data_IF_106103529824
#
_entry.id   IF_106103529824
#
_cell.length_a   1.000
_cell.length_b   1.000
_cell.length_c   1.000
_cell.angle_alpha   90.00
_cell.angle_beta   90.00
_cell.angle_gamma   90.00
#
_symmetry.space_group_name_H-M   'P 1'
#
loop_
_entity.id
_entity.type
_entity.pdbx_description
1 polymer ?
#
# COMPACT_ATOMS: atom_id res chain seq x y z
N UNK A 1 -22.02 6.10 -19.66
CA UNK A 1 -20.62 5.43 -19.52
C UNK A 1 -20.75 3.69 -19.40
N UNK A 2 -19.85 3.40 -20.22
CA UNK A 2 -19.63 1.89 -20.75
C UNK A 2 -20.08 1.45 -19.39
N UNK A 3 -20.25 0.13 -19.26
CA UNK A 3 -20.42 -1.05 -17.81
C UNK A 3 -19.07 -1.35 -17.69
N UNK A 4 -18.78 -1.29 -16.54
CA UNK A 4 -17.47 -1.46 -15.83
C UNK A 4 -17.41 -2.71 -15.95
N UNK A 5 -15.84 -3.41 -16.05
CA UNK A 5 -15.41 -4.54 -15.86
C UNK A 5 -15.48 -5.11 -14.56
N UNK A 6 -16.22 -6.14 -14.10
CA UNK A 6 -16.27 -6.62 -13.39
C UNK A 6 -15.42 -6.76 -12.24
N UNK A 7 -14.05 -7.28 -13.11
CA UNK A 7 -12.61 -7.60 -12.25
C UNK A 7 -11.83 -6.73 -12.34
N UNK A 8 -11.78 -5.16 -12.95
CA UNK A 8 -11.49 -3.90 -12.96
C UNK A 8 -12.20 -3.59 -11.19
N UNK A 9 -13.36 -4.06 -11.42
CA UNK A 9 -14.55 -3.16 -10.16
C UNK A 9 -13.08 -4.19 -8.72
N UNK A 10 -13.34 -5.82 -8.75
CA UNK A 10 -12.33 -6.55 -8.07
C UNK A 10 -11.37 -6.39 -7.95
N UNK A 11 -10.78 -5.75 -8.71
CA UNK A 11 -9.07 -5.74 -8.16
C UNK A 11 -8.89 -4.20 -7.83
N UNK A 12 -9.93 -3.21 -8.24
CA UNK A 12 -9.64 -1.68 -7.17
C UNK A 12 -10.46 -1.58 -5.84
N UNK A 13 -11.03 -3.26 -5.47
CA UNK A 13 -11.56 -2.98 -4.05
C UNK A 13 -10.53 -3.43 -3.33
N UNK A 14 -10.13 -4.36 -4.50
CA UNK A 14 -8.44 -5.25 -3.31
C UNK A 14 -7.51 -4.33 -2.76
N UNK A 15 -7.22 -3.75 -4.21
CA UNK A 15 -6.06 -2.49 -3.81
C UNK A 15 -7.11 -1.16 -3.37
N UNK A 16 -8.23 -0.50 -2.94
CA UNK A 16 -8.44 0.11 -1.80
C UNK A 16 -8.15 -0.89 -0.40
N UNK A 17 -8.72 -1.90 -0.31
CA UNK A 17 -8.41 -2.70 1.41
C UNK A 17 -6.68 -2.50 1.42
N UNK A 18 -6.20 -2.98 0.77
CA UNK A 18 -4.67 -2.79 0.79
C UNK A 18 -4.37 -1.92 1.20
N UNK A 19 -4.64 -0.62 0.64
CA UNK A 19 -4.12 0.82 1.05
C UNK A 19 -4.45 1.17 2.73
N UNK A 20 -5.56 1.10 3.01
CA UNK A 20 -6.26 1.03 4.22
C UNK A 20 -5.58 0.23 5.01
N UNK A 21 -5.09 -1.05 4.84
CA UNK A 21 -4.38 -1.68 5.90
C UNK A 21 -3.03 -1.48 5.72
N UNK A 22 -2.14 -0.78 4.62
CA UNK A 22 -1.08 -0.87 4.74
C UNK A 22 -1.42 0.50 5.79
N UNK A 23 -2.01 1.09 5.80
CA UNK A 23 -2.02 3.03 6.67
C UNK A 23 -2.42 2.49 8.07
N UNK A 24 -3.26 1.40 8.41
CA UNK A 24 -3.17 0.85 9.65
C UNK A 24 -2.05 0.40 10.37
N UNK A 25 -1.04 -0.52 9.84
CA UNK A 25 -0.08 -1.31 9.81
C UNK A 25 0.66 0.06 10.10
N UNK A 26 1.46 0.79 9.32
CA UNK A 26 1.70 1.70 9.59
C UNK A 26 2.01 2.96 10.66
N UNK A 27 0.65 3.15 10.87
CA UNK A 27 0.35 3.88 12.49
C UNK A 27 0.77 2.63 13.28
N UNK A 28 0.54 1.74 13.46
CA UNK A 28 0.60 0.53 14.40
C UNK A 28 2.43 0.53 14.70
N UNK A 29 2.87 0.00 13.40
CA UNK A 29 4.56 0.26 13.29
C UNK A 29 5.41 1.31 14.09
N UNK A 30 4.95 2.90 13.30
CA UNK A 30 5.18 3.98 14.20
C UNK A 30 5.05 4.65 14.73
N UNK A 31 4.35 3.50 15.79
CA UNK A 31 3.83 3.91 17.54
C UNK A 31 4.88 2.69 18.22
N UNK A 32 4.93 2.05 17.89
CA UNK A 32 5.42 0.38 18.72
C UNK A 32 6.96 0.05 18.57
N UNK A 33 7.53 0.80 17.48
CA UNK A 33 9.10 1.10 17.20
C UNK A 33 9.67 1.76 18.04
N UNK A 34 10.71 1.24 18.74
CA UNK A 34 11.34 1.62 19.95
C UNK A 34 12.97 1.62 19.41
N UNK A 35 13.94 2.54 19.90
CA UNK A 35 15.25 2.83 19.74
C UNK A 35 15.74 3.86 18.96
N UNK A 36 17.28 3.87 19.19
CA UNK A 36 17.77 5.02 18.38
C UNK A 36 17.29 5.03 16.84
N UNK A 37 18.00 3.68 16.31
CA UNK A 37 17.98 3.43 14.80
C UNK A 37 16.31 3.53 14.25
N UNK A 38 15.49 3.35 15.14
CA UNK A 38 13.95 3.55 14.42
C UNK A 38 13.55 4.76 14.31
N UNK A 39 13.98 5.92 14.86
CA UNK A 39 13.41 6.99 14.69
C UNK A 39 13.57 7.30 12.99
N UNK A 40 14.48 7.42 12.08
CA UNK A 40 14.47 7.51 10.94
C UNK A 40 13.14 6.24 10.40
N UNK A 41 13.00 5.31 10.54
CA UNK A 41 12.09 4.44 10.02
C UNK A 41 10.34 4.47 10.43
N UNK A 42 10.70 5.24 11.65
CA UNK A 42 8.89 5.87 11.91
C UNK A 42 8.53 6.93 11.35
N UNK A 43 8.85 7.66 11.35
CA UNK A 43 9.28 8.91 10.84
C UNK A 43 8.70 8.91 9.22
N UNK A 44 9.49 8.21 8.26
CA UNK A 44 9.24 7.50 6.80
C UNK A 44 7.95 7.04 6.99
N UNK A 45 7.81 5.88 7.61
CA UNK A 45 6.22 5.58 7.87
C UNK A 45 4.89 5.91 8.05
N UNK A 46 5.52 6.98 9.27
CA UNK A 46 4.49 7.95 9.67
C UNK A 46 3.58 9.21 8.47
N UNK A 47 5.17 9.65 7.69
CA UNK A 47 4.93 10.52 6.38
C UNK A 47 4.05 9.60 5.44
N UNK A 48 3.81 8.17 5.09
CA UNK A 48 3.53 7.62 4.18
C UNK A 48 2.08 7.24 4.57
N UNK A 49 1.66 7.28 5.58
CA UNK A 49 0.44 6.83 6.45
C UNK A 49 -0.84 8.10 5.48
N UNK A 50 -0.64 9.03 5.71
CA UNK A 50 -1.03 9.90 4.43
C UNK A 50 -1.13 10.20 2.80
N UNK A 51 -0.19 9.78 2.70
CA UNK A 51 -0.24 9.06 1.06
C UNK A 51 -0.73 7.55 1.16
N UNK A 52 -0.75 6.65 1.63
CA UNK A 52 -1.54 5.59 1.77
C UNK A 52 -3.37 6.01 1.72
N UNK A 53 -3.78 6.53 2.48
CA UNK A 53 -5.28 7.18 2.72
C UNK A 53 -5.29 7.58 1.54
N UNK A 54 -4.50 8.57 0.63
CA UNK A 54 -4.74 9.23 -0.03
C UNK A 54 -4.79 8.32 -1.48
N UNK A 55 -3.91 7.30 -1.52
CA UNK A 55 -4.43 6.36 -3.11
C UNK A 55 -5.17 5.47 -2.41
N UNK A 56 -6.22 5.31 -1.17
CA UNK A 56 -7.46 4.41 -0.77
C UNK A 56 -8.84 5.55 -1.12
N UNK A 57 -8.35 7.41 -1.10
CA UNK A 57 -9.44 7.58 -1.71
C UNK A 57 -9.58 8.09 -3.04
N UNK A 58 -8.62 7.77 -3.62
CA UNK A 58 -8.15 8.21 -4.99
C UNK A 58 -9.12 6.80 -5.51
N UNK A 59 -8.83 5.37 -5.50
CA UNK A 59 -9.23 4.57 -5.71
C UNK A 59 -10.49 4.19 -5.43
N UNK A 60 -11.07 4.58 -4.22
CA UNK A 60 -12.17 4.83 -3.78
C UNK A 60 -13.05 5.45 -4.57
N UNK A 61 -12.79 6.51 -4.32
CA UNK A 61 -13.26 7.43 -6.04
C UNK A 61 -13.72 7.17 -7.40
N UNK A 62 -12.24 6.00 -8.06
CA UNK A 62 -13.24 5.49 -8.98
C UNK A 62 -13.49 4.53 -8.93
N UNK A 63 -13.86 4.06 -7.94
CA UNK A 63 -14.98 2.52 -7.58
C UNK A 63 -16.62 3.44 -7.58
N UNK A 64 -16.34 4.59 -7.30
CA UNK A 64 -17.69 4.97 -7.30
C UNK A 64 -18.19 5.62 -8.48
N UNK A 65 -16.87 6.10 -9.03
CA UNK A 65 -17.44 6.17 -10.72
C UNK A 65 -17.59 5.10 -11.40
N UNK A 66 -17.31 3.94 -11.58
CA UNK A 66 -17.76 2.60 -12.50
C UNK A 66 -18.74 2.32 -11.97
N UNK A 67 -19.74 2.72 -10.81
CA UNK A 67 -21.14 2.17 -10.42
C UNK A 67 -21.18 1.40 -9.18
N UNK A 68 -19.12 1.24 -8.71
CA UNK A 68 -19.56 0.24 -7.50
C UNK A 68 -19.25 0.71 -6.21
N UNK A 69 -19.43 0.02 -4.96
CA UNK A 69 -19.95 0.55 -3.62
C UNK A 69 -18.37 0.36 -2.90
N UNK A 70 -17.70 1.20 -2.29
CA UNK A 70 -16.84 0.31 -1.64
C UNK A 70 -17.00 0.10 -0.22
N UNK A 71 -16.17 -0.72 0.55
CA UNK A 71 -16.51 -1.11 1.37
C UNK A 71 -16.27 -0.37 3.14
N UNK A 72 -17.26 -0.67 3.86
CA UNK A 72 -16.99 -0.17 4.84
C UNK A 72 -16.31 -0.78 6.04
N UNK A 73 -16.20 -0.55 7.39
CA UNK A 73 -15.29 -1.24 8.00
C UNK A 73 -15.77 -2.82 8.76
N UNK A 74 -17.20 -3.40 8.66
CA UNK A 74 -17.46 -4.79 8.29
C UNK A 74 -17.23 -5.59 7.51
N UNK A 75 -17.06 -4.99 6.00
CA UNK A 75 -16.71 -5.33 5.05
C UNK A 75 -15.32 -5.43 4.71
N UNK A 76 -14.66 -4.70 5.32
CA UNK A 76 -12.94 -4.45 4.87
C UNK A 76 -12.56 -6.10 5.03
N UNK A 77 -11.23 -6.68 4.15
CA UNK A 77 -10.90 -7.70 4.42
C UNK A 77 -9.09 -7.66 4.18
N UNK A 78 -8.55 -7.43 5.96
CA UNK A 78 -7.41 -7.11 6.32
C UNK A 78 -6.34 -8.48 6.11
N UNK A 79 -5.52 -8.75 5.64
CA UNK A 79 -4.51 -10.25 5.17
C UNK A 79 -3.14 -10.02 5.33
N UNK A 80 -2.21 -8.46 5.67
CA UNK A 80 -1.44 -8.39 5.59
C UNK A 80 -0.54 -8.79 6.99
N UNK A 81 -0.01 -9.95 6.80
CA UNK A 81 0.81 -10.82 7.87
C UNK A 81 2.06 -10.45 7.93
N UNK A 82 2.68 -9.69 6.80
CA UNK A 82 4.27 -9.50 7.15
C UNK A 82 5.00 -8.03 7.92
N UNK A 83 3.55 -7.10 7.60
CA UNK A 83 3.58 -6.11 8.21
C UNK A 83 2.95 -5.83 9.63
N UNK A 84 2.90 -7.02 10.44
CA UNK A 84 2.29 -6.91 11.80
C UNK A 84 3.89 -6.27 12.91
N UNK A 85 3.02 -5.92 14.01
CA UNK A 85 4.39 -5.63 14.70
C UNK A 85 5.16 -6.84 15.51
N UNK A 86 6.70 -6.17 15.87
CA UNK A 86 7.31 -7.86 15.83
C UNK A 86 6.99 -7.84 17.38
N UNK A 87 7.24 -9.06 18.30
CA UNK A 87 7.71 -8.96 19.37
C UNK A 87 8.58 -8.27 20.23
N UNK A 88 9.72 -8.29 19.38
CA UNK A 88 10.85 -6.94 19.54
C UNK A 88 10.36 -5.91 18.88
N UNK A 89 10.03 -4.84 19.91
CA UNK A 89 10.05 -3.19 19.54
C UNK A 89 11.24 -2.88 18.59
N UNK A 90 12.28 -3.26 19.06
CA UNK A 90 13.82 -2.51 18.47
C UNK A 90 14.21 -3.14 17.43
N UNK A 91 13.49 -4.51 17.06
CA UNK A 91 13.41 -5.49 15.80
C UNK A 91 13.62 -4.39 14.08
N UNK A 92 13.85 -3.57 14.08
CA UNK A 92 13.70 -2.38 12.78
C UNK A 92 14.02 -3.31 11.17
N UNK A 93 15.03 -4.18 11.34
CA UNK A 93 15.49 -5.33 10.20
C UNK A 93 13.72 -5.85 9.59
N UNK A 94 13.20 -6.54 10.72
CA UNK A 94 11.90 -7.12 10.37
C UNK A 94 10.84 -6.07 10.04
N UNK A 95 10.94 -4.70 10.76
CA UNK A 95 9.49 -3.54 9.80
C UNK A 95 9.84 -3.47 8.50
N UNK A 96 11.61 -2.97 8.40
CA UNK A 96 12.04 -2.84 6.68
C UNK A 96 11.58 -3.87 5.97
N UNK A 97 11.57 -5.16 6.26
CA UNK A 97 11.53 -6.57 5.56
C UNK A 97 9.69 -6.41 5.42
N UNK A 98 9.16 -6.01 6.30
CA UNK A 98 7.78 -5.90 6.31
C UNK A 98 6.92 -4.85 5.11
N UNK A 99 7.61 -3.39 5.29
CA UNK A 99 7.26 -2.13 4.25
C UNK A 99 7.71 -3.34 2.95
N UNK A 100 9.10 -3.65 2.87
CA UNK A 100 9.39 -4.06 1.07
C UNK A 100 8.44 -5.12 1.01
N UNK A 101 7.90 -6.41 1.85
CA UNK A 101 7.07 -7.01 1.19
C UNK A 101 5.33 -6.72 1.05
N UNK A 102 5.13 -5.69 1.72
CA UNK A 102 3.77 -4.76 1.92
C UNK A 102 3.85 -4.09 0.06
N UNK A 103 4.95 -3.37 -0.03
CA UNK A 103 5.15 -2.84 -1.20
C UNK A 103 5.31 -3.53 -2.74
N UNK A 104 6.23 -4.53 -2.39
CA UNK A 104 6.34 -5.60 -3.40
C UNK A 104 4.44 -5.78 -4.30
N UNK A 105 3.61 -6.70 -3.20
CA UNK A 105 2.51 -6.65 -2.99
C UNK A 105 1.24 -5.43 -3.66
N UNK A 106 1.56 -4.29 -3.24
CA UNK A 106 1.29 -3.44 -3.54
C UNK A 106 1.14 -2.96 -5.24
N UNK A 107 2.70 -2.96 -5.82
CA UNK A 107 3.02 -2.84 -7.30
C UNK A 107 2.91 -4.00 -7.65
N UNK A 108 2.75 -4.91 -7.87
CA UNK A 108 1.98 -6.33 -8.25
C UNK A 108 0.77 -5.76 -8.22
N UNK A 109 -0.43 -5.58 -7.46
CA UNK A 109 -1.48 -5.36 -7.49
C UNK A 109 -1.43 -4.03 -8.50
N UNK A 110 -1.29 -3.03 -8.70
CA UNK A 110 -1.43 -1.89 -9.70
C UNK A 110 -0.74 -2.37 -10.93
N UNK A 111 0.11 -3.45 -10.94
CA UNK A 111 0.65 -3.46 -12.36
C UNK A 111 -0.55 -4.51 -12.85
N UNK A 112 -1.38 -5.30 -12.27
CA UNK A 112 -2.32 -6.41 -12.66
C UNK A 112 -3.72 -4.89 -12.92
N UNK A 113 -4.03 -4.31 -12.15
CA UNK A 113 -5.09 -3.44 -12.50
C UNK A 113 -4.73 -2.69 -14.05
N UNK A 114 -3.31 -2.39 -14.05
CA UNK A 114 -3.02 -1.28 -15.55
C UNK A 114 -3.08 -2.44 -16.45
N UNK A 115 -2.89 -3.71 -16.35
CA UNK A 115 -3.39 -4.95 -17.56
C UNK A 115 -4.60 -4.43 -17.76
N UNK A 116 -5.55 -5.23 -17.03
CA UNK A 116 -6.78 -5.14 -16.96
C UNK A 116 -7.72 -3.83 -17.57
N UNK A 117 -6.93 -2.39 -17.44
CA UNK A 117 -7.47 -1.85 -18.21
C UNK A 117 -7.23 -1.32 -19.21
N UNK A 118 -5.77 -1.59 -19.83
CA UNK A 118 -5.29 -1.74 -21.46
C UNK A 118 -6.10 -1.43 -22.12
N UNK A 119 -5.93 -0.46 -23.14
CA UNK A 119 -6.78 -0.34 -24.31
C UNK A 119 -8.14 -0.11 -23.77
N UNK A 120 -8.91 0.33 -22.83
CA UNK A 120 -10.46 -0.27 -22.56
C UNK A 120 -10.74 1.36 -21.22
N UNK A 121 -10.07 1.20 -20.37
CA UNK A 121 -10.28 2.03 -19.13
C UNK A 121 -9.11 2.89 -18.89
N UNK A 122 -8.68 3.82 -19.48
CA UNK A 122 -7.55 4.93 -19.59
C UNK A 122 -7.66 5.77 -18.50
N UNK A 123 -8.42 6.36 -17.95
CA UNK A 123 -8.78 6.88 -16.28
C UNK A 123 -8.32 6.21 -15.40
N UNK A 124 -8.89 4.75 -15.44
CA UNK A 124 -8.16 3.27 -14.39
C UNK A 124 -7.01 3.07 -14.56
N UNK A 125 -6.19 3.20 -15.69
CA UNK A 125 -5.17 3.10 -16.18
C UNK A 125 -4.12 4.28 -15.52
N UNK A 126 -4.62 5.27 -15.62
CA UNK A 126 -3.91 6.67 -15.05
C UNK A 126 -3.61 6.57 -13.49
N UNK A 127 -4.79 6.67 -13.27
CA UNK A 127 -4.67 6.52 -11.73
C UNK A 127 -3.57 5.58 -11.28
N UNK A 128 -3.91 4.34 -11.85
CA UNK A 128 -2.66 3.17 -11.06
C UNK A 128 -1.71 3.40 -11.62
N UNK A 129 -0.70 3.78 -12.80
CA UNK A 129 0.29 4.51 -12.75
C UNK A 129 0.81 5.44 -12.17
N UNK A 130 0.20 6.13 -12.14
CA UNK A 130 0.37 7.62 -10.78
C UNK A 130 1.01 6.85 -9.12
N UNK A 131 -0.16 5.59 -8.48
CA UNK A 131 -0.04 5.13 -7.63
C UNK A 131 0.84 3.95 -7.69
N UNK A 132 1.31 3.57 -8.45
CA UNK A 132 2.48 2.64 -8.99
C UNK A 132 3.61 3.45 -8.82
N UNK A 133 3.55 4.82 -9.15
CA UNK A 133 4.84 5.27 -9.07
C UNK A 133 5.30 5.69 -7.61
N UNK A 134 4.26 6.34 -6.83
CA UNK A 134 4.98 6.16 -4.80
C UNK A 134 5.01 5.43 -5.03
N UNK A 135 4.22 3.82 -4.99
CA UNK A 135 4.42 2.66 -4.34
C UNK A 135 6.28 2.22 -4.88
N UNK A 136 6.74 2.46 -6.21
CA UNK A 136 7.92 2.17 -6.13
C UNK A 136 9.06 3.36 -5.34
N UNK A 137 8.97 4.22 -5.79
CA UNK A 137 9.41 5.20 -4.72
C UNK A 137 9.09 4.85 -2.85
N UNK A 138 8.75 4.19 -2.47
CA UNK A 138 8.11 3.69 -1.11
C UNK A 138 9.87 2.38 -1.15
N UNK A 139 8.99 1.60 -1.87
CA UNK A 139 10.04 0.28 -2.24
C UNK A 139 11.70 0.29 -2.06
N UNK A 140 11.90 2.07 -3.38
CA UNK A 140 13.15 2.31 -3.14
C UNK A 140 13.68 2.85 -2.12
N UNK A 141 12.92 3.57 -1.39
CA UNK A 141 13.96 4.27 0.04
C UNK A 141 14.04 3.08 1.09
N UNK A 142 12.96 2.03 1.30
CA UNK A 142 13.28 1.26 2.82
C UNK A 142 14.03 -0.11 2.08
N UNK A 143 14.28 -0.21 0.64
CA UNK A 143 15.44 -1.22 0.57
C UNK A 143 16.39 -0.18 0.62
N UNK A 144 16.38 0.92 0.31
CA UNK A 144 17.77 1.89 0.95
C UNK A 144 18.20 2.01 2.19
N UNK A 145 17.47 1.68 3.36
CA UNK A 145 17.06 1.36 4.56
C UNK A 145 17.68 0.05 4.90
N UNK A 146 17.31 -0.78 4.20
CA UNK A 146 18.14 -2.39 4.38
C UNK A 146 19.63 -2.21 4.20
N UNK A 147 19.77 -1.78 3.15
CA UNK A 147 21.68 -2.00 3.03
C UNK A 147 22.07 -1.71 3.88
N UNK A 148 22.06 -1.05 5.12
CA UNK A 148 22.75 -0.66 6.18
C UNK A 148 22.86 -1.81 6.78
N UNK A 149 21.82 -2.45 7.16
CA UNK A 149 21.81 -3.81 8.28
C UNK A 149 22.49 -4.93 7.07
N UNK A 150 22.57 -4.82 5.81
CA UNK A 150 22.96 -6.11 5.25
C UNK A 150 24.88 -5.67 5.49
N UNK A 151 25.54 -4.94 5.64
CA UNK A 151 26.86 -4.95 5.48
C UNK A 151 27.72 -5.65 6.37
N UNK A 152 28.12 -6.55 6.16
CA UNK A 152 29.04 -7.27 6.89
C UNK A 152 30.01 -6.83 7.06
#
# INVERSE_FOLDING_TARGET
MPKANPQVLKALTKAYEMELETAVNYLAQSINLDGVRAEEIKKAMAADIQAEIGHAQLIGNRIKQLGGTVPGSLTLHFNQKLLQPSPDPTDVVAVIKGVIASETEAIKTYNTIIKLSDGRDYVTQDICIKTLADEEGHLSLFNGFLKEYEKK
#
